data_IF_048435376737
#
_entry.id   IF_048435376737
#
_cell.length_a   1.000
_cell.length_b   1.000
_cell.length_c   1.000
_cell.angle_alpha   90.00
_cell.angle_beta   90.00
_cell.angle_gamma   90.00
#
_symmetry.space_group_name_H-M   'P 1'
#
loop_
_entity.id
_entity.type
_entity.pdbx_description
1 polymer ?
#
# COMPACT_ATOMS: atom_id res chain seq x y z
N UNK A 1 -40.11 70.21 -40.54
CA UNK A 1 -38.60 69.88 -40.09
C UNK A 1 -39.04 68.99 -39.02
N UNK A 2 -38.22 67.64 -39.21
CA UNK A 2 -37.89 66.59 -38.79
C UNK A 2 -37.20 67.04 -37.38
N UNK A 3 -37.36 66.57 -35.98
CA UNK A 3 -36.25 65.30 -35.52
C UNK A 3 -36.88 64.95 -34.13
N UNK A 4 -37.27 63.91 -33.98
CA UNK A 4 -36.72 62.67 -32.71
C UNK A 4 -37.65 63.51 -31.27
N UNK A 5 -38.22 62.49 -30.58
CA UNK A 5 -37.51 61.41 -30.14
C UNK A 5 -38.54 60.67 -29.65
N UNK A 6 -38.93 59.02 -29.29
CA UNK A 6 -39.32 58.22 -28.67
C UNK A 6 -39.91 58.47 -27.08
N UNK A 7 -41.02 58.03 -26.78
CA UNK A 7 -41.15 56.66 -25.43
C UNK A 7 -42.21 55.80 -25.68
N UNK A 8 -42.06 54.42 -25.16
CA UNK A 8 -42.75 53.70 -25.15
C UNK A 8 -43.27 52.22 -25.49
N UNK A 9 -42.42 51.04 -24.98
CA UNK A 9 -42.37 49.79 -24.46
C UNK A 9 -43.69 49.10 -24.82
N UNK A 10 -43.24 47.77 -25.21
CA UNK A 10 -44.22 46.47 -25.87
C UNK A 10 -44.26 45.21 -25.00
N UNK A 11 -45.22 45.13 -23.97
CA UNK A 11 -45.77 44.06 -23.56
C UNK A 11 -45.10 42.70 -24.32
N UNK A 12 -44.40 41.78 -23.37
CA UNK A 12 -43.66 40.50 -23.67
C UNK A 12 -44.53 39.58 -23.44
N UNK A 13 -45.28 38.78 -24.19
CA UNK A 13 -46.64 37.85 -23.77
C UNK A 13 -45.69 36.23 -23.21
N UNK A 14 -45.62 35.80 -22.17
CA UNK A 14 -45.19 34.20 -21.83
C UNK A 14 -46.00 33.42 -22.35
N UNK A 15 -45.20 32.21 -23.34
CA UNK A 15 -45.86 30.72 -23.18
C UNK A 15 -46.51 29.96 -22.25
N UNK A 16 -47.75 29.48 -22.16
CA UNK A 16 -47.68 28.84 -21.11
C UNK A 16 -48.16 28.05 -21.82
N UNK A 17 -47.12 27.19 -22.36
CA UNK A 17 -47.50 25.15 -22.96
C UNK A 17 -46.29 24.65 -22.35
N UNK A 18 -45.01 25.23 -22.23
CA UNK A 18 -43.75 24.22 -21.70
C UNK A 18 -44.02 23.47 -20.40
N UNK A 19 -44.98 23.99 -19.50
CA UNK A 19 -44.89 23.36 -18.12
C UNK A 19 -45.78 22.15 -18.17
N UNK A 20 -46.36 21.77 -19.04
CA UNK A 20 -47.36 20.55 -18.91
C UNK A 20 -46.92 19.51 -19.33
N UNK A 21 -45.98 19.86 -20.08
CA UNK A 21 -44.81 18.58 -20.11
C UNK A 21 -44.35 18.15 -19.93
N UNK A 22 -43.30 18.96 -18.75
CA UNK A 22 -42.24 18.50 -17.97
C UNK A 22 -42.81 17.83 -16.75
N UNK A 23 -43.76 18.36 -16.08
CA UNK A 23 -44.45 17.65 -15.42
C UNK A 23 -45.63 16.00 -15.57
N UNK A 24 -45.81 16.05 -16.86
CA UNK A 24 -46.33 14.50 -17.69
C UNK A 24 -45.11 13.79 -17.16
N UNK A 25 -44.04 13.98 -18.05
CA UNK A 25 -42.68 13.06 -18.19
C UNK A 25 -42.22 12.60 -16.82
N UNK A 26 -42.10 13.91 -16.06
CA UNK A 26 -41.93 13.76 -14.25
C UNK A 26 -42.39 12.40 -13.58
N UNK A 27 -43.70 12.48 -13.46
CA UNK A 27 -44.82 11.28 -12.98
C UNK A 27 -44.85 9.95 -13.67
N UNK A 28 -44.13 10.22 -14.92
CA UNK A 28 -43.92 8.70 -15.88
C UNK A 28 -42.56 8.07 -14.84
N UNK A 29 -41.72 9.56 -14.67
CA UNK A 29 -40.33 8.47 -14.55
C UNK A 29 -40.08 7.99 -13.02
N UNK A 30 -41.22 9.01 -12.38
CA UNK A 30 -41.31 8.39 -10.84
C UNK A 30 -42.25 6.55 -10.72
N UNK A 31 -43.32 6.51 -11.78
CA UNK A 31 -43.77 5.36 -11.65
C UNK A 31 -43.08 3.97 -12.19
N UNK A 32 -42.37 4.59 -13.01
CA UNK A 32 -41.25 3.12 -13.70
C UNK A 32 -40.00 3.21 -12.79
N UNK A 33 -39.48 4.36 -12.07
CA UNK A 33 -38.73 3.81 -10.61
C UNK A 33 -39.34 3.36 -9.36
N UNK A 34 -40.39 3.51 -9.38
CA UNK A 34 -41.09 3.03 -7.73
C UNK A 34 -41.48 1.54 -8.48
N UNK A 35 -42.09 1.43 -9.62
CA UNK A 35 -42.23 0.20 -9.75
C UNK A 35 -40.76 -0.69 -10.18
N UNK A 36 -39.78 -0.54 -10.95
CA UNK A 36 -38.61 -1.24 -10.85
C UNK A 36 -37.74 -1.46 -9.31
N UNK A 37 -38.00 -0.61 -8.43
CA UNK A 37 -37.51 -0.69 -6.97
C UNK A 37 -38.37 -1.61 -6.57
N UNK A 38 -40.04 -1.88 -6.98
CA UNK A 38 -40.47 -2.79 -6.14
C UNK A 38 -40.28 -4.53 -6.53
N UNK A 39 -39.61 -4.28 -7.99
CA UNK A 39 -39.52 -5.77 -8.69
C UNK A 39 -38.63 -6.18 -7.80
N UNK A 40 -37.35 -5.19 -8.18
CA UNK A 40 -36.07 -5.55 -7.64
C UNK A 40 -36.18 -6.01 -6.07
N UNK A 41 -37.03 -5.16 -5.14
CA UNK A 41 -37.10 -5.83 -3.79
C UNK A 41 -37.75 -7.02 -3.53
N UNK A 42 -38.78 -7.41 -4.61
CA UNK A 42 -39.34 -8.79 -4.50
C UNK A 42 -38.27 -9.82 -5.15
N UNK A 43 -37.55 -9.42 -6.09
CA UNK A 43 -36.46 -10.80 -6.43
C UNK A 43 -35.44 -10.82 -5.63
N UNK A 44 -34.83 -9.68 -4.74
CA UNK A 44 -34.04 -9.84 -3.40
C UNK A 44 -34.56 -10.75 -2.64
N UNK A 45 -35.97 -10.64 -2.27
CA UNK A 45 -36.54 -11.47 -1.26
C UNK A 45 -36.96 -13.29 -1.44
N UNK A 46 -36.80 -13.19 -2.83
CA UNK A 46 -37.05 -14.62 -3.54
C UNK A 46 -35.65 -15.02 -3.44
N UNK A 47 -34.57 -14.69 -3.54
CA UNK A 47 -33.13 -14.90 -3.71
C UNK A 47 -33.16 -15.37 -2.28
N UNK A 48 -32.95 -14.76 -1.50
CA UNK A 48 -32.48 -14.70 -0.28
C UNK A 48 -33.24 -16.23 0.64
N UNK A 49 -34.79 -16.27 0.18
CA UNK A 49 -35.39 -17.41 0.72
C UNK A 49 -34.67 -19.01 -0.35
N UNK A 50 -34.86 -18.91 -1.32
CA UNK A 50 -33.98 -20.02 -2.36
C UNK A 50 -32.44 -20.64 -1.72
N UNK A 51 -31.62 -19.05 -1.13
CA UNK A 51 -30.42 -19.47 -0.82
C UNK A 51 -30.03 -19.69 1.03
N UNK A 52 -31.11 -19.53 2.02
CA UNK A 52 -31.84 -19.70 3.25
C UNK A 52 -32.05 -21.65 3.11
N UNK A 53 -33.21 -21.52 1.95
CA UNK A 53 -33.50 -23.38 2.22
C UNK A 53 -32.69 -24.37 1.10
N UNK A 54 -31.64 -23.77 0.51
CA UNK A 54 -30.57 -24.27 0.20
C UNK A 54 -29.09 -24.65 1.23
N UNK A 55 -29.18 -23.67 2.06
CA UNK A 55 -28.19 -24.13 3.20
C UNK A 55 -28.97 -25.13 3.82
N UNK A 56 -30.07 -25.11 4.60
CA UNK A 56 -30.22 -25.62 5.50
C UNK A 56 -30.69 -26.98 4.80
N UNK A 57 -30.94 -27.32 3.41
CA UNK A 57 -30.51 -29.10 2.94
C UNK A 57 -29.28 -29.61 2.86
N UNK A 58 -28.00 -28.89 3.21
CA UNK A 58 -26.81 -29.59 3.02
C UNK A 58 -26.03 -29.75 4.41
N UNK A 59 -26.91 -28.98 5.40
CA UNK A 59 -26.56 -29.59 6.96
C UNK A 59 -27.49 -30.56 7.39
N UNK A 60 -28.12 -31.24 6.54
CA UNK A 60 -29.05 -32.48 6.99
C UNK A 60 -28.62 -33.67 5.93
N UNK A 61 -27.46 -33.44 5.07
CA UNK A 61 -27.22 -34.34 4.07
C UNK A 61 -26.14 -34.88 4.18
N UNK A 62 -25.01 -34.26 5.55
CA UNK A 62 -23.52 -34.20 5.76
C UNK A 62 -23.70 -35.56 7.15
N UNK A 63 -24.66 -35.00 7.85
CA UNK A 63 -25.53 -36.45 9.03
C UNK A 63 -25.68 -38.16 8.64
N UNK A 64 -24.70 -38.69 7.74
CA UNK A 64 -24.02 -40.13 7.92
C UNK A 64 -23.47 -41.15 6.97
N UNK A 65 -22.52 -41.82 7.80
CA UNK A 65 -21.61 -42.55 7.13
C UNK A 65 -19.87 -41.75 6.72
N UNK A 66 -19.30 -41.61 8.11
CA UNK A 66 -17.98 -42.76 7.52
C UNK A 66 -17.32 -42.58 8.87
N UNK A 67 -16.89 -44.17 9.58
CA UNK A 67 -15.73 -43.97 10.27
C UNK A 67 -14.19 -44.12 9.92
N UNK A 68 -13.46 -43.08 10.46
CA UNK A 68 -12.58 -43.41 10.64
C UNK A 68 -12.03 -43.61 11.43
N UNK A 69 -10.36 -43.92 11.16
CA UNK A 69 -9.24 -44.73 11.84
C UNK A 69 -8.62 -43.74 12.58
N UNK A 70 -7.79 -43.94 13.94
CA UNK A 70 -7.65 -42.91 15.04
C UNK A 70 -6.13 -42.73 14.35
N UNK A 71 -6.30 -41.22 14.02
CA UNK A 71 -4.74 -40.72 13.69
C UNK A 71 -4.74 -40.03 14.77
N UNK A 72 -3.57 -39.75 15.55
CA UNK A 72 -3.30 -39.03 16.80
C UNK A 72 -3.32 -37.81 16.46
N UNK A 73 -3.78 -36.76 17.17
CA UNK A 73 -3.69 -36.04 17.06
C UNK A 73 -2.51 -35.06 17.86
N UNK A 74 -0.98 -34.89 17.12
CA UNK A 74 -0.21 -34.08 17.45
C UNK A 74 -0.65 -32.95 17.53
N UNK A 75 -1.02 -32.54 18.90
CA UNK A 75 -0.64 -31.21 19.29
C UNK A 75 0.33 -30.28 18.81
N UNK A 76 0.57 -29.40 17.66
CA UNK A 76 1.53 -28.93 17.59
C UNK A 76 1.54 -27.81 18.49
N UNK A 77 2.12 -27.75 19.64
CA UNK A 77 2.46 -26.58 20.50
C UNK A 77 3.49 -25.33 19.83
N UNK A 78 2.44 -25.01 19.38
CA UNK A 78 2.99 -23.40 18.92
C UNK A 78 4.64 -22.96 20.25
N UNK A 79 5.55 -23.25 19.79
CA UNK A 79 6.56 -22.66 20.74
C UNK A 79 6.10 -21.39 21.21
N UNK A 80 5.99 -21.41 22.37
CA UNK A 80 5.46 -19.91 22.78
C UNK A 80 6.89 -19.02 22.99
N UNK A 81 6.90 -18.08 22.37
CA UNK A 81 8.41 -17.39 21.81
C UNK A 81 8.42 -16.58 23.35
N UNK A 82 9.37 -16.27 23.77
CA UNK A 82 9.34 -15.36 25.29
C UNK A 82 8.54 -14.41 24.75
N UNK A 83 7.81 -13.63 25.65
CA UNK A 83 6.77 -12.35 25.22
C UNK A 83 7.93 -11.61 25.78
N UNK A 84 8.34 -10.77 25.33
CA UNK A 84 9.27 -9.25 24.99
C UNK A 84 7.98 -8.92 26.18
N UNK A 85 8.80 -7.48 27.00
CA UNK A 85 7.87 -6.73 28.05
C UNK A 85 7.61 -6.00 27.25
N UNK A 86 6.55 -5.19 28.08
CA UNK A 86 5.69 -3.99 27.73
C UNK A 86 6.83 -3.18 26.13
N UNK A 87 6.61 -2.64 25.39
CA UNK A 87 6.85 -1.76 24.55
C UNK A 87 7.84 -0.58 24.85
N UNK A 88 8.85 -0.14 24.93
CA UNK A 88 9.79 1.04 25.92
C UNK A 88 10.12 1.89 24.36
N UNK A 89 9.08 2.88 24.65
CA UNK A 89 10.04 4.39 23.97
C UNK A 89 10.50 5.17 23.96
N UNK A 90 11.66 5.56 22.93
CA UNK A 90 12.85 6.14 23.23
C UNK A 90 13.17 7.58 23.24
N UNK A 91 13.23 8.29 24.11
CA UNK A 91 13.02 9.24 23.57
C UNK A 91 13.93 10.61 24.19
N UNK A 92 15.78 10.68 23.22
CA UNK A 92 16.62 10.98 23.69
C UNK A 92 16.56 12.40 23.34
N UNK A 93 15.55 12.79 22.34
CA UNK A 93 15.94 14.04 22.01
C UNK A 93 14.41 15.26 21.69
N UNK A 94 14.35 15.66 22.99
CA UNK A 94 12.52 16.66 23.20
C UNK A 94 12.71 17.55 22.07
N UNK A 95 13.12 18.35 21.43
CA UNK A 95 13.23 18.69 20.13
C UNK A 95 12.72 18.44 19.16
N UNK A 96 12.74 17.04 18.34
CA UNK A 96 12.47 16.07 17.55
C UNK A 96 11.08 16.02 17.99
N UNK A 97 10.93 15.45 18.97
CA UNK A 97 9.63 14.86 20.18
C UNK A 97 8.88 16.13 19.57
N UNK A 98 9.09 17.34 20.34
CA UNK A 98 8.24 18.40 19.97
C UNK A 98 7.70 19.03 19.10
N UNK A 99 8.65 18.85 17.78
CA UNK A 99 8.58 18.97 16.72
C UNK A 99 7.36 18.21 16.26
N UNK A 100 7.33 17.07 16.16
CA UNK A 100 6.14 16.09 15.72
C UNK A 100 4.74 16.41 16.34
N UNK A 101 4.98 16.79 17.68
CA UNK A 101 3.72 16.88 18.21
C UNK A 101 3.13 18.43 18.01
N UNK A 102 3.93 19.35 17.20
CA UNK A 102 3.33 20.35 16.64
C UNK A 102 3.17 20.33 15.60
N UNK A 103 3.37 18.98 14.49
CA UNK A 103 2.53 19.13 13.50
C UNK A 103 1.08 17.92 13.78
N UNK A 104 1.27 17.73 15.09
CA UNK A 104 -0.63 16.84 14.90
C UNK A 104 0.17 15.29 14.70
N UNK A 105 1.25 15.48 14.04
CA UNK A 105 1.64 13.52 14.29
C UNK A 105 1.00 12.31 14.60
N UNK A 106 0.51 11.43 14.06
CA UNK A 106 -0.11 10.41 14.71
C UNK A 106 0.43 9.11 14.38
N UNK A 107 1.17 8.20 14.78
CA UNK A 107 1.92 7.34 14.36
C UNK A 107 3.03 6.79 15.07
N UNK A 108 4.18 5.93 14.53
CA UNK A 108 5.22 5.56 15.41
C UNK A 108 6.21 5.96 14.56
N UNK A 109 7.11 7.60 15.15
CA UNK A 109 8.15 7.82 14.41
C UNK A 109 9.99 6.91 14.87
N UNK A 110 11.07 6.57 14.08
CA UNK A 110 12.37 6.45 14.86
C UNK A 110 13.19 7.39 14.04
N UNK A 111 14.10 7.52 14.82
CA UNK A 111 15.00 8.73 14.34
C UNK A 111 16.31 8.27 14.88
N UNK A 112 17.29 8.05 13.87
CA UNK A 112 18.23 7.29 14.44
C UNK A 112 19.66 8.39 13.82
N UNK A 113 21.04 8.99 14.48
CA UNK A 113 21.99 9.71 14.21
C UNK A 113 23.06 8.60 14.43
N UNK A 114 23.97 8.80 13.76
CA UNK A 114 25.24 7.96 13.95
C UNK A 114 25.18 6.46 14.76
N UNK A 115 24.07 5.95 14.39
CA UNK A 115 23.46 4.50 15.51
C UNK A 115 23.59 4.57 16.54
N UNK A 116 22.82 6.09 16.89
CA UNK A 116 22.36 5.77 18.45
C UNK A 116 20.92 6.41 17.86
N UNK A 117 20.24 5.40 18.60
CA UNK A 117 18.83 5.89 18.51
C UNK A 117 18.17 7.42 19.47
N UNK A 118 17.42 8.49 18.42
CA UNK A 118 17.33 9.57 19.69
C UNK A 118 16.11 9.69 19.61
N UNK A 119 14.94 8.90 19.16
CA UNK A 119 13.47 8.80 19.05
C UNK A 119 13.21 7.22 18.54
N UNK A 120 12.37 6.67 19.26
CA UNK A 120 11.58 5.28 18.97
C UNK A 120 10.18 5.07 19.65
N UNK A 121 9.44 5.87 18.95
CA UNK A 121 8.11 6.62 20.09
C UNK A 121 6.36 6.60 19.37
N UNK A 122 5.75 6.13 19.86
CA UNK A 122 4.24 6.32 19.15
C UNK A 122 3.79 7.44 19.70
N UNK A 123 2.88 8.42 18.68
CA UNK A 123 2.01 9.03 18.67
C UNK A 123 0.43 8.88 18.41
N UNK A 124 -0.36 9.58 19.28
CA UNK A 124 -1.71 9.48 19.33
C UNK A 124 -1.94 7.65 19.65
N UNK A 125 -3.20 7.36 18.59
CA UNK A 125 -3.86 6.02 19.05
C UNK A 125 -3.93 5.13 17.37
N UNK A 126 -3.33 4.05 18.10
CA UNK A 126 -3.35 2.81 16.89
C UNK A 126 -4.60 3.03 16.71
N UNK A 127 -5.92 1.97 18.04
CA UNK A 127 -6.86 2.01 17.05
C UNK A 127 -7.68 3.10 18.05
N UNK A 128 -8.84 4.32 17.76
CA UNK A 128 -9.39 5.03 18.27
C UNK A 128 -10.66 4.68 19.36
N UNK A 129 -11.34 3.54 18.60
CA UNK A 129 -12.21 2.73 19.30
C UNK A 129 -12.33 2.25 20.39
N UNK A 130 -11.07 1.59 20.56
CA UNK A 130 -10.29 1.06 21.91
C UNK A 130 -9.71 1.88 22.54
N UNK A 131 -9.27 2.99 22.13
CA UNK A 131 -8.24 4.08 22.69
C UNK A 131 -6.97 3.33 23.55
N UNK A 132 -6.77 2.45 21.72
CA UNK A 132 -5.02 2.01 21.79
C UNK A 132 -3.96 2.78 21.47
N UNK A 133 -2.99 3.09 22.63
CA UNK A 133 -2.15 4.18 22.04
C UNK A 133 -1.24 3.61 20.86
N UNK A 134 -0.56 4.46 19.98
CA UNK A 134 0.40 3.84 19.08
C UNK A 134 1.55 3.74 20.22
N UNK A 135 2.70 2.74 19.86
CA UNK A 135 3.88 2.65 20.38
C UNK A 135 4.89 2.16 19.66
N UNK A 136 6.34 2.26 19.90
CA UNK A 136 7.56 1.79 19.51
C UNK A 136 7.50 0.81 18.66
N UNK A 137 6.75 -0.86 18.74
CA UNK A 137 6.15 -1.90 18.41
C UNK A 137 4.95 -1.47 17.57
N UNK A 138 4.22 -0.97 17.16
CA UNK A 138 3.05 -0.52 16.48
C UNK A 138 3.23 -1.08 14.89
N UNK A 139 2.39 -1.83 14.19
CA UNK A 139 2.38 -1.99 12.81
C UNK A 139 1.39 -1.25 12.07
N UNK A 140 2.22 -0.84 11.14
CA UNK A 140 1.63 -0.05 10.04
C UNK A 140 1.25 -0.97 8.69
N UNK A 141 0.37 -0.51 7.94
CA UNK A 141 0.69 -1.11 6.33
C UNK A 141 1.22 -0.25 5.72
N UNK A 142 2.40 -0.35 4.87
CA UNK A 142 3.35 0.80 4.44
C UNK A 142 3.53 0.95 2.71
N UNK A 143 2.01 -0.04 2.05
CA UNK A 143 2.05 0.57 0.77
C UNK A 143 3.16 0.43 0.03
N UNK A 144 3.08 1.85 -0.88
CA UNK A 144 4.81 1.54 -1.60
C UNK A 144 6.37 1.43 -1.26
N UNK A 145 6.41 1.54 0.01
CA UNK A 145 7.83 1.09 0.60
C UNK A 145 7.76 -0.65 0.37
N UNK A 146 6.86 -1.27 0.37
CA UNK A 146 6.99 -2.76 -0.14
C UNK A 146 7.42 -2.99 -1.40
N UNK A 147 7.90 -1.96 -2.28
CA UNK A 147 8.20 -1.83 -3.66
C UNK A 147 9.99 -2.02 -3.33
N UNK A 148 10.25 -1.38 -2.65
CA UNK A 148 11.72 -1.55 -2.23
C UNK A 148 12.41 -3.03 -1.51
N UNK A 149 11.68 -3.80 -0.72
CA UNK A 149 11.68 -5.20 -0.47
C UNK A 149 11.82 -6.12 -1.76
N UNK A 150 11.05 -6.14 -2.35
CA UNK A 150 10.86 -6.29 -3.86
C UNK A 150 12.03 -6.19 -4.55
N UNK A 151 12.17 -4.97 -4.57
CA UNK A 151 13.38 -4.34 -5.45
C UNK A 151 14.70 -5.09 -4.68
N UNK A 152 15.17 -5.19 -3.61
CA UNK A 152 16.00 -6.27 -2.46
C UNK A 152 15.90 -7.59 -2.96
N UNK A 153 14.40 -8.22 -3.32
CA UNK A 153 14.80 -9.67 -3.45
C UNK A 153 15.24 -10.09 -5.05
N UNK A 154 14.92 -8.96 -5.78
CA UNK A 154 15.70 -9.19 -7.24
C UNK A 154 17.25 -9.17 -7.36
N UNK A 155 17.80 -7.81 -6.60
CA UNK A 155 18.77 -7.60 -6.78
C UNK A 155 19.84 -8.85 -5.96
N UNK A 156 19.05 -9.23 -5.08
CA UNK A 156 19.87 -10.70 -4.07
C UNK A 156 19.62 -11.79 -4.92
N UNK A 157 18.71 -12.14 -5.68
CA UNK A 157 18.74 -12.76 -6.97
C UNK A 157 19.25 -12.82 -8.09
N UNK A 158 19.76 -11.43 -8.18
CA UNK A 158 20.81 -10.77 -9.49
C UNK A 158 22.15 -11.34 -8.83
N UNK A 159 22.08 -11.32 -7.60
CA UNK A 159 23.77 -11.72 -6.77
C UNK A 159 24.24 -13.12 -6.50
N UNK A 160 22.59 -13.84 -6.52
CA UNK A 160 22.75 -15.35 -7.08
C UNK A 160 23.49 -15.61 -7.76
N UNK A 161 23.60 -14.66 -9.18
CA UNK A 161 23.12 -15.20 -10.79
C UNK A 161 22.38 -15.67 -11.32
N UNK A 162 21.46 -15.48 -10.52
CA UNK A 162 19.85 -16.55 -11.23
C UNK A 162 19.24 -15.81 -12.10
N UNK A 163 18.78 -14.00 -11.92
CA UNK A 163 18.77 -13.00 -13.09
C UNK A 163 19.60 -11.95 -12.99
N UNK A 164 19.20 -11.36 -14.25
CA UNK A 164 19.63 -10.08 -14.73
C UNK A 164 18.34 -9.05 -14.91
N UNK A 165 19.24 -7.84 -14.36
CA UNK A 165 17.96 -6.29 -14.47
C UNK A 165 17.75 -6.27 -15.74
N UNK A 166 18.76 -6.39 -16.81
CA UNK A 166 18.42 -6.38 -18.08
C UNK A 166 18.07 -7.33 -19.00
N UNK A 167 17.47 -8.88 -18.05
CA UNK A 167 16.74 -9.92 -19.05
C UNK A 167 15.71 -9.27 -19.05
N UNK A 168 15.27 -9.71 -20.07
CA UNK A 168 13.40 -9.73 -20.54
C UNK A 168 12.58 -10.37 -19.98
N UNK A 169 11.25 -9.92 -19.63
CA UNK A 169 10.69 -10.46 -18.82
C UNK A 169 9.71 -11.39 -19.00
N UNK A 170 9.35 -11.89 -20.64
CA UNK A 170 9.34 -13.09 -21.26
C UNK A 170 10.38 -14.66 -20.60
N UNK A 171 11.70 -14.08 -20.11
CA UNK A 171 12.42 -15.57 -20.03
C UNK A 171 11.82 -15.81 -18.45
N UNK A 172 11.29 -15.49 -17.80
CA UNK A 172 10.64 -15.73 -17.16
C UNK A 172 9.11 -15.77 -17.24
N UNK A 173 8.27 -15.13 -17.34
CA UNK A 173 7.01 -15.30 -17.86
C UNK A 173 6.52 -15.82 -19.27
N UNK A 174 7.07 -16.89 -19.51
CA UNK A 174 6.73 -17.06 -21.00
C UNK A 174 5.36 -16.79 -21.56
N UNK A 175 4.73 -15.96 -22.42
CA UNK A 175 3.48 -15.41 -23.19
C UNK A 175 3.08 -14.35 -22.22
N UNK A 176 3.95 -13.86 -21.53
CA UNK A 176 3.42 -12.19 -20.88
C UNK A 176 2.83 -11.09 -22.12
N UNK A 177 2.19 -10.45 -21.65
CA UNK A 177 1.47 -9.50 -23.03
C UNK A 177 2.34 -9.07 -23.55
N UNK A 178 2.59 -8.80 -24.91
CA UNK A 178 3.73 -7.11 -25.06
C UNK A 178 4.85 -7.15 -24.52
N UNK A 179 5.54 -8.52 -23.95
CA UNK A 179 6.39 -8.37 -23.17
C UNK A 179 7.76 -8.33 -24.06
N UNK A 180 7.85 -8.48 -25.36
CA UNK A 180 9.13 -8.37 -25.80
C UNK A 180 10.19 -7.01 -25.60
N UNK A 181 11.21 -7.01 -25.69
CA UNK A 181 11.92 -6.16 -25.28
C UNK A 181 12.02 -5.17 -23.78
N UNK A 182 10.69 -5.95 -22.77
CA UNK A 182 10.14 -5.89 -21.39
C UNK A 182 11.29 -5.74 -20.44
N UNK A 183 12.53 -5.47 -20.25
CA UNK A 183 13.17 -5.13 -19.15
C UNK A 183 13.12 -5.35 -17.80
N UNK A 184 13.38 -5.98 -16.95
CA UNK A 184 13.30 -5.93 -15.27
C UNK A 184 13.23 -4.56 -15.24
N UNK A 185 14.71 -4.10 -15.43
CA UNK A 185 14.95 -2.64 -15.48
C UNK A 185 14.15 -1.63 -15.59
N UNK A 186 13.28 -1.81 -16.44
CA UNK A 186 12.19 -1.02 -16.63
C UNK A 186 11.00 -1.24 -15.96
N UNK A 187 10.74 -2.17 -15.36
CA UNK A 187 9.32 -2.45 -14.33
C UNK A 187 10.24 -1.57 -13.10
N UNK A 188 11.59 -1.66 -12.44
CA UNK A 188 12.22 -1.53 -11.28
C UNK A 188 12.23 0.18 -10.99
N UNK A 189 12.07 0.75 -12.51
CA UNK A 189 12.41 2.10 -12.58
C UNK A 189 10.94 2.80 -13.45
N UNK A 190 9.81 2.57 -13.42
CA UNK A 190 8.36 2.55 -13.99
C UNK A 190 8.87 3.01 -15.06
N UNK A 191 9.39 2.62 -16.08
CA UNK A 191 9.52 3.51 -17.61
C UNK A 191 9.32 1.90 -18.39
N UNK A 192 8.29 1.11 -17.77
CA UNK A 192 7.52 0.27 -18.53
C UNK A 192 6.54 0.42 -19.47
N UNK A 193 5.81 1.30 -19.01
CA UNK A 193 4.80 1.83 -20.48
C UNK A 193 3.74 0.99 -19.29
N UNK A 194 3.38 0.44 -18.50
CA UNK A 194 2.24 -0.52 -18.38
C UNK A 194 1.56 0.43 -17.34
N UNK A 195 0.43 0.93 -17.65
CA UNK A 195 -0.56 1.10 -17.39
C UNK A 195 -0.82 0.96 -15.42
N UNK A 196 -1.08 1.68 -14.66
CA UNK A 196 -1.89 1.45 -13.22
C UNK A 196 -2.80 0.57 -13.18
N UNK A 197 -2.81 -0.82 -12.71
CA UNK A 197 -3.71 -1.63 -12.19
C UNK A 197 -4.80 -1.07 -10.85
N UNK A 198 -6.04 -0.88 -11.05
CA UNK A 198 -7.40 -0.43 -10.14
C UNK A 198 -7.40 -1.82 -9.34
N UNK A 199 -6.69 -1.88 -7.94
CA UNK A 199 -6.86 -3.17 -7.28
C UNK A 199 -8.49 -2.82 -6.69
N UNK A 200 -9.23 -3.76 -7.08
CA UNK A 200 -10.56 -4.49 -6.59
C UNK A 200 -10.41 -4.74 -4.80
N UNK A 201 -11.39 -5.36 -4.69
CA UNK A 201 -12.39 -5.91 -3.19
C UNK A 201 -11.88 -7.27 -3.39
N UNK A 202 -12.29 -8.21 -4.67
CA UNK A 202 -12.57 -9.22 -4.43
C UNK A 202 -10.88 -9.71 -4.76
N UNK A 203 -10.82 -11.34 -4.06
CA UNK A 203 -9.77 -11.82 -3.69
C UNK A 203 -9.47 -12.76 -4.96
N UNK A 204 -8.48 -12.31 -5.82
CA UNK A 204 -7.72 -13.35 -6.86
C UNK A 204 -6.39 -14.07 -6.98
N UNK A 205 -6.16 -14.75 -7.79
CA UNK A 205 -4.85 -15.33 -7.50
C UNK A 205 -3.72 -13.98 -8.32
N UNK A 206 -2.35 -14.49 -8.02
CA UNK A 206 -1.32 -13.75 -8.74
C UNK A 206 -1.48 -14.35 -10.01
N UNK A 207 -1.64 -15.14 -10.73
CA UNK A 207 -1.58 -15.69 -12.20
C UNK A 207 -2.94 -14.53 -12.63
N UNK A 208 -4.06 -14.42 -12.20
CA UNK A 208 -4.92 -14.09 -12.64
C UNK A 208 -4.79 -12.09 -12.17
N UNK A 209 -3.95 -11.72 -12.00
CA UNK A 209 -3.74 -10.07 -11.26
C UNK A 209 -2.65 -10.30 -12.62
N UNK A 210 -1.56 -10.65 -12.49
CA UNK A 210 -0.49 -10.83 -13.71
C UNK A 210 -1.22 -10.56 -15.20
N UNK A 211 -2.77 -11.54 -15.20
CA UNK A 211 -2.97 -12.00 -16.75
C UNK A 211 -3.68 -10.43 -17.02
N UNK A 212 -4.36 -9.85 -15.91
CA UNK A 212 -5.27 -8.97 -15.92
C UNK A 212 -4.17 -7.28 -15.99
N UNK A 213 -3.41 -7.25 -15.39
CA UNK A 213 -2.13 -6.70 -15.85
C UNK A 213 -1.56 -6.78 -17.46
N UNK A 214 -1.46 -8.05 -17.75
CA UNK A 214 -0.69 -7.56 -19.15
C UNK A 214 -1.98 -7.35 -20.12
N UNK A 215 -3.53 -7.74 -19.73
CA UNK A 215 -4.68 -7.25 -20.68
C UNK A 215 -4.46 -5.76 -21.21
N UNK A 216 -4.00 -4.26 -20.33
CA UNK A 216 -3.87 -3.85 -20.39
C UNK A 216 -3.53 -3.20 -21.45
N UNK A 217 -3.83 -1.89 -22.28
CA UNK A 217 -3.05 -1.71 -23.33
C UNK A 217 -1.68 -0.72 -23.08
N UNK A 218 -0.84 -0.36 -23.43
CA UNK A 218 0.49 -0.17 -22.96
C UNK A 218 0.60 1.33 -23.60
N UNK A 219 0.57 1.92 -22.28
CA UNK A 219 1.05 3.41 -22.54
C UNK A 219 2.55 4.01 -23.33
N UNK A 220 3.33 3.14 -23.29
CA UNK A 220 4.32 3.52 -24.16
C UNK A 220 5.48 2.50 -23.96
N UNK A 221 6.24 2.82 -24.92
CA UNK A 221 7.48 1.03 -25.15
C UNK A 221 8.30 1.11 -24.17
N UNK A 222 8.35 0.07 -23.97
CA UNK A 222 9.75 0.33 -22.85
C UNK A 222 11.02 1.21 -22.69
N UNK A 223 11.44 1.64 -21.79
CA UNK A 223 12.02 2.32 -21.25
C UNK A 223 11.94 3.94 -21.97
N UNK A 224 10.73 4.36 -22.54
CA UNK A 224 10.03 5.29 -23.28
C UNK A 224 10.00 6.55 -22.29
N UNK A 225 8.79 6.25 -21.80
CA UNK A 225 8.15 7.33 -20.69
C UNK A 225 8.22 6.81 -18.91
N UNK A 226 8.68 7.68 -18.11
CA UNK A 226 8.21 7.44 -16.78
C UNK A 226 6.93 7.48 -16.29
N UNK A 227 5.97 6.84 -15.85
CA UNK A 227 4.95 6.43 -15.55
C UNK A 227 4.78 5.41 -14.45
N UNK A 228 4.85 6.00 -12.88
CA UNK A 228 4.45 5.12 -11.86
C UNK A 228 3.16 4.48 -11.90
N UNK A 229 3.13 3.06 -11.58
CA UNK A 229 2.25 2.25 -11.83
C UNK A 229 2.97 1.06 -10.63
N UNK A 230 2.09 0.35 -10.04
CA UNK A 230 2.09 -0.94 -9.07
C UNK A 230 2.27 -2.01 -9.37
N UNK A 231 1.68 -2.37 -10.71
CA UNK A 231 1.42 -3.10 -11.77
C UNK A 231 3.19 -3.87 -12.33
N UNK A 232 4.13 -3.03 -12.11
CA UNK A 232 5.41 -3.18 -12.33
C UNK A 232 5.84 -3.68 -11.00
N UNK A 233 5.85 -3.90 -10.36
CA UNK A 233 6.12 -4.34 -9.05
C UNK A 233 5.59 -5.80 -8.57
N UNK A 234 4.02 -5.79 -8.75
CA UNK A 234 3.40 -7.15 -9.24
C UNK A 234 3.95 -7.97 -9.84
N UNK A 235 4.64 -7.56 -11.07
CA UNK A 235 5.00 -8.33 -11.78
C UNK A 235 6.46 -8.80 -11.63
N UNK A 236 7.20 -7.97 -10.87
CA UNK A 236 7.85 -8.29 -10.18
C UNK A 236 8.48 -9.43 -9.36
N UNK A 237 7.49 -9.06 -8.54
CA UNK A 237 7.18 -10.03 -7.47
C UNK A 237 6.97 -11.74 -7.86
N UNK A 238 6.08 -10.95 -8.83
CA UNK A 238 5.75 -13.02 -9.31
C UNK A 238 7.05 -13.26 -9.94
N UNK A 239 8.05 -12.46 -10.48
CA UNK A 239 9.48 -12.62 -10.79
C UNK A 239 10.08 -14.16 -9.76
N UNK A 240 10.10 -12.94 -8.97
CA UNK A 240 10.62 -13.62 -7.50
C UNK A 240 10.30 -14.83 -7.23
N UNK A 241 9.04 -15.08 -7.47
CA UNK A 241 8.63 -16.16 -6.88
C UNK A 241 8.82 -17.59 -8.05
N UNK A 242 9.13 -17.18 -8.89
CA UNK A 242 9.20 -17.91 -10.41
C UNK A 242 11.06 -18.40 -10.20
N UNK A 243 11.67 -17.32 -10.00
CA UNK A 243 13.53 -17.42 -10.30
C UNK A 243 13.41 -18.34 -8.92
N UNK A 244 13.41 -17.91 -7.70
CA UNK A 244 13.70 -18.44 -6.39
C UNK A 244 12.33 -19.88 -6.19
N UNK A 245 11.64 -20.11 -6.53
CA UNK A 245 10.89 -21.27 -6.79
C UNK A 245 10.14 -21.18 -4.75
N UNK A 246 9.85 -20.05 -3.82
CA UNK A 246 9.53 -19.45 -3.38
C UNK A 246 8.19 -18.70 -3.48
N UNK A 247 7.26 -18.82 -2.42
CA UNK A 247 6.06 -17.74 -2.43
C UNK A 247 6.81 -16.26 -1.94
N UNK A 248 6.79 -15.29 -2.57
CA UNK A 248 7.33 -14.06 -2.32
C UNK A 248 7.22 -13.59 -1.01
N UNK A 249 6.04 -14.15 0.21
CA UNK A 249 6.30 -13.70 1.58
C UNK A 249 7.09 -14.59 2.32
N UNK A 250 7.71 -15.71 1.79
CA UNK A 250 8.48 -16.65 2.40
C UNK A 250 9.83 -16.24 1.60
N UNK A 251 10.35 -16.04 0.89
CA UNK A 251 11.72 -15.58 0.15
C UNK A 251 12.30 -14.21 1.11
N UNK A 252 11.27 -13.17 1.02
CA UNK A 252 11.17 -12.02 1.69
C UNK A 252 11.70 -11.96 3.18
N UNK A 253 10.81 -12.83 4.02
CA UNK A 253 10.64 -13.45 5.41
C UNK A 253 11.78 -13.87 5.48
N UNK A 254 12.53 -14.75 4.96
CA UNK A 254 13.71 -15.80 5.30
C UNK A 254 15.06 -15.11 4.63
N UNK A 255 14.87 -14.09 3.90
CA UNK A 255 16.09 -13.26 2.75
C UNK A 255 16.27 -12.32 3.45
N UNK A 256 15.42 -11.57 4.03
CA UNK A 256 15.39 -9.97 4.32
C UNK A 256 14.93 -10.19 6.09
N UNK A 257 13.53 -10.81 6.26
CA UNK A 257 13.25 -9.66 7.26
C UNK A 257 14.19 -11.21 8.31
N UNK A 258 14.47 -11.95 8.69
CA UNK A 258 14.89 -12.82 9.33
C UNK A 258 16.48 -12.24 9.22
N UNK A 259 17.35 -12.42 8.33
CA UNK A 259 18.52 -11.64 8.13
C UNK A 259 18.83 -10.66 9.42
N UNK A 260 17.73 -9.77 9.29
CA UNK A 260 18.10 -8.06 9.53
C UNK A 260 17.57 -8.42 11.08
N UNK A 261 16.45 -8.85 11.35
CA UNK A 261 15.79 -9.27 12.66
C UNK A 261 14.71 -8.30 12.68
N UNK A 262 13.71 -8.11 11.52
CA UNK A 262 12.67 -7.69 11.33
C UNK A 262 11.53 -8.46 11.90
N UNK A 263 11.38 -8.47 13.21
CA UNK A 263 10.41 -9.55 13.76
C UNK A 263 9.09 -8.83 14.29
N UNK A 264 8.42 -7.43 14.00
CA UNK A 264 7.06 -6.98 13.64
C UNK A 264 6.87 -6.91 11.91
N UNK A 265 7.02 -7.43 11.23
CA UNK A 265 6.84 -7.10 9.70
C UNK A 265 6.46 -8.60 9.03
N UNK A 266 5.60 -8.22 8.32
CA UNK A 266 4.77 -9.53 7.90
C UNK A 266 3.87 -8.86 6.90
N UNK A 267 3.01 -10.13 6.14
CA UNK A 267 2.37 -10.14 4.89
C UNK A 267 0.72 -9.70 5.43
N UNK A 268 -0.45 -9.04 4.42
CA UNK A 268 -1.67 -9.04 3.96
C UNK A 268 -2.08 -8.84 6.05
N UNK A 269 -3.21 -9.68 5.68
CA UNK A 269 -4.05 -9.48 6.65
C UNK A 269 -3.80 -9.76 7.99
N UNK A 270 -2.64 -10.71 7.94
CA UNK A 270 -1.66 -10.84 9.37
C UNK A 270 -1.40 -9.92 9.94
N UNK A 271 -1.46 -8.34 9.56
CA UNK A 271 -1.03 -7.13 10.46
C UNK A 271 -1.79 -6.89 11.84
N UNK A 272 -3.33 -7.86 11.52
CA UNK A 272 -4.83 -7.35 12.48
C UNK A 272 -4.71 -8.78 13.24
N UNK A 273 -3.07 -9.41 13.51
CA UNK A 273 -3.12 -10.60 14.04
C UNK A 273 -1.77 -9.92 15.06
N UNK A 274 -0.75 -9.46 14.85
CA UNK A 274 0.19 -8.83 15.69
C UNK A 274 -0.44 -8.47 17.17
N UNK A 275 1.05 -8.16 17.94
CA UNK A 275 0.63 -7.52 19.27
C UNK A 275 0.12 -6.12 19.20
N UNK A 276 0.72 -5.23 18.23
CA UNK A 276 -0.05 -3.78 18.14
C UNK A 276 -0.32 -3.12 16.88
N UNK A 277 -1.31 -3.92 16.30
CA UNK A 277 -1.82 -3.29 15.06
C UNK A 277 -2.64 -2.23 15.43
N UNK A 278 -1.99 -1.13 14.08
CA UNK A 278 -2.93 0.03 13.71
C UNK A 278 -4.01 -0.16 12.96
N UNK A 279 -5.31 0.72 12.73
CA UNK A 279 -6.06 1.04 12.32
C UNK A 279 -5.92 2.03 11.54
N UNK A 280 -5.84 2.41 9.84
CA UNK A 280 -5.90 3.51 9.68
C UNK A 280 -7.18 3.81 9.30
N UNK A 281 -7.24 5.33 9.35
CA UNK A 281 -8.11 6.30 9.45
C UNK A 281 -7.91 7.41 8.20
N UNK A 282 -9.30 7.83 7.99
CA UNK A 282 -9.30 9.29 7.25
C UNK A 282 -9.60 10.16 7.85
N UNK A 283 -9.87 11.52 7.48
CA UNK A 283 -10.65 12.69 8.20
C UNK A 283 -11.38 13.22 6.91
N UNK A 284 -12.57 13.04 6.45
CA UNK A 284 -13.43 13.43 5.94
C UNK A 284 -14.65 14.21 6.54
N UNK A 285 -15.39 15.30 6.02
CA UNK A 285 -15.76 16.36 6.39
C UNK A 285 -15.60 16.87 8.04
N UNK A 286 -14.61 16.59 8.56
CA UNK A 286 -13.78 17.07 9.66
C UNK A 286 -14.42 15.56 10.91
N UNK A 287 -14.56 14.47 10.17
CA UNK A 287 -15.10 13.54 11.23
C UNK A 287 -13.99 12.20 10.65
N UNK A 288 -13.41 11.70 11.23
CA UNK A 288 -12.43 10.32 11.49
C UNK A 288 -13.59 9.05 11.09
N UNK A 289 -13.08 8.70 9.82
CA UNK A 289 -13.43 7.09 9.07
C UNK A 289 -12.24 6.36 9.05
N UNK A 290 -12.62 4.66 8.82
CA UNK A 290 -12.01 4.13 8.27
C UNK A 290 -12.41 3.65 7.02
N UNK A 291 -11.62 4.04 6.11
CA UNK A 291 -11.88 3.49 5.06
C UNK A 291 -11.48 2.29 4.68
N UNK A 292 -12.51 1.67 3.90
CA UNK A 292 -12.30 0.44 2.90
C UNK A 292 -10.91 0.10 2.26
N UNK A 293 -10.28 -0.93 2.52
CA UNK A 293 -8.93 -0.70 2.04
C UNK A 293 -9.37 -2.54 0.64
N UNK A 294 -8.21 -2.32 -0.40
CA UNK A 294 -8.37 -3.23 -1.65
C UNK A 294 -8.35 -4.72 -0.98
N UNK A 295 -8.34 -5.55 -1.72
CA UNK A 295 -8.38 -6.97 -1.56
C UNK A 295 -6.58 -7.05 -1.68
N UNK A 296 -5.80 -7.92 -0.24
CA UNK A 296 -4.34 -7.92 -0.48
C UNK A 296 -3.82 -8.87 -1.71
N UNK A 297 -4.75 -9.45 -2.37
CA UNK A 297 -4.21 -10.44 -3.37
C UNK A 297 -4.04 -9.37 -4.65
N UNK A 298 -4.99 -8.32 -4.47
CA UNK A 298 -4.39 -7.24 -5.64
C UNK A 298 -3.43 -6.12 -5.51
N UNK A 299 -2.72 -6.28 -4.34
CA UNK A 299 -1.49 -5.20 -3.77
C UNK A 299 -0.17 -6.18 -3.62
N UNK A 300 0.14 -7.42 -4.24
CA UNK A 300 1.05 -8.71 -4.12
C UNK A 300 2.00 -7.66 -4.79
N UNK A 301 3.64 -7.32 -3.75
CA UNK A 301 4.14 -7.24 -3.78
C UNK A 301 4.22 -5.46 -3.68
N UNK A 302 2.91 -4.91 -4.07
CA UNK A 302 3.33 -3.32 -4.24
C UNK A 302 2.50 -2.46 -3.03
N UNK A 303 1.75 -3.20 -2.32
CA UNK A 303 1.21 -2.46 -1.18
C UNK A 303 0.50 -3.83 0.12
N UNK A 304 1.53 -4.88 -0.08
CA UNK A 304 0.81 -5.89 0.94
C UNK A 304 1.90 -5.90 2.34
N UNK A 305 2.56 -5.41 2.51
CA UNK A 305 3.70 -5.43 3.92
C UNK A 305 3.10 -4.70 4.67
N UNK A 306 3.31 -5.39 5.77
CA UNK A 306 3.11 -4.27 7.01
C UNK A 306 4.57 -4.39 7.98
N UNK A 307 4.36 -3.41 8.88
CA UNK A 307 5.89 -3.51 9.59
C UNK A 307 5.65 -2.44 10.52
N UNK A 308 6.89 -2.43 11.66
CA UNK A 308 7.10 -1.33 12.72
C UNK A 308 7.67 -0.51 12.23
N UNK A 309 8.15 0.77 12.38
CA UNK A 309 9.12 2.15 12.25
C UNK A 309 10.54 1.47 12.32
N UNK A 310 10.72 0.78 13.70
CA UNK A 310 12.17 0.46 14.45
C UNK A 310 12.89 -0.76 13.23
N UNK A 311 11.79 -1.62 12.71
CA UNK A 311 12.44 -3.03 11.53
C UNK A 311 12.39 -1.91 10.01
N UNK A 312 11.85 -0.80 9.62
CA UNK A 312 12.30 -0.36 8.64
C UNK A 312 13.67 0.41 8.46
N UNK A 313 13.73 0.97 10.09
CA UNK A 313 14.92 1.67 10.70
C UNK A 313 16.44 0.44 10.05
N UNK A 314 15.72 -1.32 10.48
CA UNK A 314 16.68 -2.26 10.32
C UNK A 314 17.24 -2.52 8.76
N UNK A 315 16.40 -2.51 7.76
CA UNK A 315 15.54 -3.02 6.44
C UNK A 315 17.16 -1.81 5.99
N UNK A 316 16.85 -0.17 6.44
CA UNK A 316 17.89 0.82 6.08
C UNK A 316 19.31 0.25 6.14
N UNK A 317 19.97 0.10 7.10
CA UNK A 317 20.84 -0.23 7.99
C UNK A 317 21.21 -1.39 6.88
N UNK A 318 20.21 -2.29 6.77
CA UNK A 318 21.04 -4.21 6.12
C UNK A 318 21.37 -3.91 4.67
N UNK A 319 20.71 -3.19 4.05
CA UNK A 319 20.76 -1.94 2.83
C UNK A 319 22.13 -1.45 2.72
N UNK A 320 22.15 -0.92 3.62
CA UNK A 320 23.77 0.30 3.49
C UNK A 320 24.80 -0.69 4.25
N UNK A 321 25.07 -1.41 5.06
CA UNK A 321 25.53 -2.29 5.45
C UNK A 321 25.98 -3.23 4.52
N UNK A 322 25.76 -3.05 3.28
CA UNK A 322 25.93 -4.76 2.53
C UNK A 322 25.34 -6.12 3.06
N UNK A 323 24.67 -6.15 3.82
CA UNK A 323 24.43 -7.40 4.98
C UNK A 323 22.96 -7.87 3.94
N UNK A 324 22.21 -7.29 3.06
CA UNK A 324 21.16 -7.86 2.55
C UNK A 324 21.57 -8.48 0.76
N UNK A 325 22.19 -7.01 0.42
CA UNK A 325 22.80 -6.49 -1.20
C UNK A 325 24.37 -6.35 -1.54
N UNK A 326 24.95 -6.73 -2.51
CA UNK A 326 26.17 -6.75 -2.35
C UNK A 326 26.50 -5.02 -2.94
N UNK A 327 27.53 -4.77 -3.35
CA UNK A 327 28.33 -3.23 -3.04
C UNK A 327 27.34 -2.78 -4.59
N UNK A 328 27.75 -3.69 -5.98
CA UNK A 328 27.41 -3.21 -7.03
C UNK A 328 25.75 -3.06 -7.13
N UNK A 329 24.83 -4.12 -6.37
CA UNK A 329 23.29 -4.39 -6.54
C UNK A 329 23.54 -3.10 -6.08
N UNK A 330 23.93 -2.80 -4.64
CA UNK A 330 23.27 -1.56 -3.58
C UNK A 330 23.70 -0.30 -4.76
N UNK A 331 25.07 0.10 -5.39
CA UNK A 331 25.03 1.34 -6.42
C UNK A 331 24.13 1.48 -7.12
N UNK A 332 23.78 -0.12 -8.29
CA UNK A 332 22.40 0.13 -9.44
C UNK A 332 20.95 -0.05 -8.74
N UNK A 333 20.81 -0.48 -7.90
CA UNK A 333 19.51 0.15 -6.99
C UNK A 333 19.29 1.43 -6.92
N UNK A 334 20.35 2.47 -6.29
CA UNK A 334 20.50 3.45 -5.88
C UNK A 334 21.27 4.55 -7.11
N UNK A 335 21.03 4.30 -8.32
CA UNK A 335 21.45 4.89 -9.57
C UNK A 335 19.86 5.40 -9.90
N UNK A 336 19.59 6.80 -9.87
CA UNK A 336 18.18 6.93 -10.33
C UNK A 336 18.34 7.19 -11.97
N UNK A 337 16.81 6.50 -12.68
CA UNK A 337 16.94 6.64 -13.83
C UNK A 337 16.21 7.87 -14.60
N UNK A 338 14.93 8.29 -13.72
CA UNK A 338 14.09 9.27 -14.81
C UNK A 338 13.06 9.57 -13.03
N UNK A 339 12.91 10.75 -13.32
CA UNK A 339 12.49 11.24 -11.92
C UNK A 339 12.99 11.04 -10.51
N UNK A 340 14.08 10.98 -10.81
CA UNK A 340 14.91 10.69 -9.36
C UNK A 340 14.84 9.49 -8.70
N UNK A 341 13.84 8.32 -9.69
CA UNK A 341 13.85 6.95 -9.26
C UNK A 341 14.82 5.50 -9.52
N UNK A 342 15.32 5.44 -8.37
CA UNK A 342 16.25 3.83 -8.87
C UNK A 342 15.14 3.20 -8.17
N UNK A 343 15.79 1.87 -7.96
CA UNK A 343 14.89 0.53 -7.71
C UNK A 343 14.00 0.49 -6.77
N UNK A 344 12.65 1.37 -6.16
CA UNK A 344 11.79 1.31 -5.12
C UNK A 344 12.12 2.51 -4.05
N UNK A 345 13.30 3.35 -4.62
CA UNK A 345 13.77 4.77 -4.00
C UNK A 345 13.93 5.86 -4.59
N UNK A 346 13.21 6.98 -4.00
CA UNK A 346 13.99 8.04 -4.62
C UNK A 346 15.16 8.82 -4.58
N UNK A 347 15.97 8.75 -5.03
CA UNK A 347 17.50 9.57 -5.03
C UNK A 347 17.90 10.89 -4.97
N UNK A 348 17.78 11.55 -3.89
CA UNK A 348 17.69 12.62 -3.51
C UNK A 348 19.09 12.98 -3.08
N UNK A 349 19.18 14.60 -3.50
CA UNK A 349 20.76 14.38 -3.65
C UNK A 349 21.88 14.29 -2.15
N UNK A 350 20.76 14.45 -0.67
CA UNK A 350 21.76 13.94 0.22
C UNK A 350 21.10 12.59 1.23
N UNK A 351 20.01 12.26 0.31
CA UNK A 351 19.03 11.23 0.90
C UNK A 351 18.48 10.56 -0.03
N UNK A 352 18.40 8.55 0.50
CA UNK A 352 17.07 7.93 -0.38
C UNK A 352 16.04 8.08 0.51
N UNK A 353 14.77 8.15 0.13
CA UNK A 353 13.65 7.74 0.44
C UNK A 353 12.80 7.24 -0.46
N UNK A 354 11.82 6.57 0.37
CA UNK A 354 9.86 6.21 -0.33
C UNK A 354 9.37 6.06 0.66
N UNK A 355 7.96 6.14 -0.13
CA UNK A 355 6.63 7.03 0.44
C UNK A 355 5.69 6.34 0.36
N UNK A 356 4.72 5.46 1.02
CA UNK A 356 3.62 4.96 0.51
C UNK A 356 2.27 4.73 1.54
N UNK A 357 1.40 5.13 0.77
CA UNK A 357 -0.16 5.61 1.13
C UNK A 357 -0.92 3.70 1.27
N UNK A 358 -1.29 3.51 1.68
CA UNK A 358 -3.06 2.84 1.79
C UNK A 358 -4.12 3.63 2.25
N UNK A 359 -5.21 3.06 2.09
CA UNK A 359 -6.60 3.83 2.51
C UNK A 359 -6.38 4.25 4.17
N UNK A 360 -6.37 5.14 4.80
CA UNK A 360 -6.24 5.27 6.49
C UNK A 360 -4.60 5.25 6.66
N UNK A 361 -3.40 4.92 6.21
CA UNK A 361 -2.12 4.98 6.02
C UNK A 361 -1.14 6.03 5.89
N UNK A 362 -0.13 6.49 5.92
CA UNK A 362 0.33 7.42 5.33
C UNK A 362 1.82 7.65 5.58
N UNK A 363 3.04 6.76 5.56
CA UNK A 363 4.48 6.02 6.23
C UNK A 363 5.35 6.76 4.45
N UNK A 364 6.39 7.35 5.51
CA UNK A 364 7.98 7.65 4.96
C UNK A 364 8.91 7.29 5.70
N UNK A 365 9.71 6.28 4.94
CA UNK A 365 11.02 5.73 4.99
C UNK A 365 12.41 6.58 4.49
N UNK A 366 13.49 7.03 4.96
CA UNK A 366 14.75 7.91 4.43
C UNK A 366 15.63 7.72 5.10
N UNK A 367 17.13 7.25 4.38
CA UNK A 367 18.13 7.61 5.18
C UNK A 367 18.69 8.57 4.35
N UNK A 368 19.83 8.33 4.99
CA UNK A 368 20.69 9.47 4.40
C UNK A 368 22.02 8.85 3.92
N UNK A 369 22.89 9.46 2.44
CA UNK A 369 23.97 8.32 1.51
C UNK A 369 25.23 7.80 2.28
N UNK A 370 25.30 8.90 3.19
CA UNK A 370 26.08 8.09 4.51
C UNK A 370 25.85 7.38 5.47
N UNK A 371 24.77 7.01 5.10
CA UNK A 371 23.57 5.70 6.29
C UNK A 371 23.81 6.35 8.15
N UNK A 372 24.37 7.70 7.89
CA UNK A 372 24.45 7.88 9.16
C UNK A 372 22.89 8.71 10.12
N UNK A 373 22.06 9.22 8.85
CA UNK A 373 20.61 9.49 9.58
C UNK A 373 19.85 8.74 9.11
N UNK A 374 18.96 8.34 9.57
CA UNK A 374 17.42 7.82 9.51
C UNK A 374 16.49 7.96 9.92
N UNK A 375 15.46 8.25 9.29
CA UNK A 375 13.94 8.93 9.85
C UNK A 375 12.73 7.94 9.07
N UNK A 376 12.54 7.69 9.61
CA UNK A 376 11.15 6.62 9.64
C UNK A 376 9.80 7.38 9.84
N UNK A 377 8.82 7.15 9.69
CA UNK A 377 7.15 8.26 9.96
C UNK A 377 6.59 7.20 9.12
N UNK A 378 5.41 6.92 9.99
CA UNK A 378 4.48 5.63 9.59
C UNK A 378 3.11 6.26 10.56
N UNK A 379 2.32 6.85 9.82
CA UNK A 379 1.12 7.62 10.00
C UNK A 379 -0.27 6.28 10.27
N UNK A 380 -1.03 6.00 11.09
CA UNK A 380 -2.53 5.39 10.95
C UNK A 380 -3.33 6.38 10.71
N UNK A 381 -2.83 8.10 10.07
CA UNK A 381 -4.31 8.65 10.29
C UNK A 381 -3.74 9.91 8.48
N UNK A 382 -4.18 9.73 7.16
CA UNK A 382 -4.37 9.91 6.42
C UNK A 382 -4.93 11.71 6.53
N UNK A 383 -4.20 12.18 7.28
CA UNK A 383 -4.34 13.56 7.40
C UNK A 383 -4.43 14.66 6.81
N UNK A 384 -4.23 15.72 6.95
CA UNK A 384 -4.06 17.34 5.93
C UNK A 384 -2.42 17.51 6.29
N UNK A 385 -2.04 16.80 6.91
CA UNK A 385 -0.40 16.93 7.58
C UNK A 385 0.43 17.33 5.40
N UNK A 386 0.60 18.80 5.33
CA UNK A 386 0.38 18.93 3.80
C UNK A 386 1.88 18.55 2.89
N UNK A 387 2.27 18.08 3.93
CA UNK A 387 3.84 17.02 3.14
C UNK A 387 4.66 16.18 4.30
N UNK A 388 4.38 15.42 4.08
CA UNK A 388 5.41 14.00 5.03
C UNK A 388 6.75 14.19 4.11
N UNK A 389 6.57 14.87 3.39
CA UNK A 389 8.21 15.07 2.62
C UNK A 389 9.00 16.81 3.16
N UNK A 390 7.64 17.27 3.63
CA UNK A 390 8.73 18.66 4.33
C UNK A 390 8.97 18.77 5.80
N UNK A 391 8.19 17.52 6.22
CA UNK A 391 8.53 17.46 7.53
C UNK A 391 9.31 16.59 7.62
N UNK A 392 9.84 15.52 6.90
CA UNK A 392 11.25 14.80 6.73
C UNK A 392 12.16 15.49 6.83
N UNK A 393 12.45 17.04 5.89
CA UNK A 393 13.17 17.65 5.36
C UNK A 393 13.78 18.58 6.69
N UNK A 394 12.57 18.70 7.06
CA UNK A 394 12.74 19.99 8.59
C UNK A 394 13.69 18.89 8.89
N UNK A 395 13.60 17.90 9.53
CA UNK A 395 13.85 16.74 10.30
C UNK A 395 15.42 16.62 10.20
N UNK A 396 15.60 16.18 9.12
CA UNK A 396 16.99 15.93 8.44
C UNK A 396 18.10 17.80 8.76
N UNK A 397 17.11 18.63 8.86
CA UNK A 397 18.18 19.93 8.98
C UNK A 397 18.23 20.00 10.58
N UNK A 398 17.24 19.90 11.45
CA UNK A 398 17.50 19.48 12.79
C UNK A 398 18.67 18.70 13.11
N UNK A 399 18.60 17.66 12.67
CA UNK A 399 19.51 16.55 12.52
C UNK A 399 21.14 17.19 12.59
N UNK A 400 21.12 18.33 11.60
CA UNK A 400 22.37 18.36 11.29
C UNK A 400 23.23 19.93 12.33
N UNK A 401 22.15 19.86 13.33
CA UNK A 401 22.58 20.74 14.58
C UNK A 401 23.28 20.08 16.23
N UNK A 402 22.10 18.73 15.90
CA UNK A 402 21.97 18.15 16.96
C UNK A 402 23.55 16.95 17.30
N UNK A 403 24.52 17.66 18.37
CA UNK A 403 25.28 16.68 18.40
C UNK A 403 25.23 15.02 19.01
N UNK A 404 25.85 14.16 18.78
CA UNK A 404 25.43 13.13 19.56
C UNK A 404 26.53 11.99 19.92
#
# INVERSE_FOLDING_TARGET
MEQEKDSVNPKVRRPMVYIRGIVILSLVFLIVYFGYTKIMSHSKKENMLKVATKVNKKEEASKKTEQQPKQQEQTVKAAEQPVEGPPQDINENAELDQYLQSKGFSGTAVVVKNGKVLLNKGYGLANQEKKIPNNSETTFYIGSISKAFVATAIMQLKDQNKLQTEDIVTKYIPGFPHGEGLKLSHLLTHTSGIPEYEAGSEDISHEELLKRIGEQKRLANPGGKWEYSDSNYSILAYIVEKVSGQPLEEYIKQHIFDVIGMKNSGFGRALEQTRYPSTGYKIVNNNMTTPAIPSMSQLYGCGDIYTSAYDLYLFNEGLFSGKLISEESYNEMFTPVRKNYGFGWYVNPGSYSNHGVMPGWNCLNGFSKSGNIHVVLLSNIQNNIKSFGKVNNDMYTMLQHIEV
#
